data_IF_799122525894
#
_entry.id   IF_799122525894
#
_cell.length_a   1.000
_cell.length_b   1.000
_cell.length_c   1.000
_cell.angle_alpha   90.00
_cell.angle_beta   90.00
_cell.angle_gamma   90.00
#
_symmetry.space_group_name_H-M   'P 1'
#
loop_
_entity.id
_entity.type
_entity.pdbx_description
1 polymer ?
#
# COMPACT_ATOMS: atom_id res chain seq x y z
N UNK A 1 19.35 -78.79 22.12
CA UNK A 1 18.15 -78.57 21.82
C UNK A 1 17.68 -78.23 20.65
N UNK A 2 17.56 -78.55 19.12
CA UNK A 2 16.49 -79.11 18.21
C UNK A 2 15.88 -77.69 18.22
N UNK A 3 15.99 -77.85 16.47
CA UNK A 3 15.81 -78.27 15.56
C UNK A 3 15.76 -77.66 14.20
N UNK A 4 16.05 -77.97 12.84
CA UNK A 4 15.47 -77.51 11.57
C UNK A 4 14.24 -76.47 11.24
N UNK A 5 14.02 -76.35 10.45
CA UNK A 5 14.53 -76.64 8.47
C UNK A 5 13.68 -75.43 8.05
N UNK A 6 14.86 -75.00 6.50
CA UNK A 6 14.79 -75.06 5.18
C UNK A 6 13.78 -75.59 4.40
N UNK A 7 13.17 -74.98 3.87
CA UNK A 7 12.71 -74.89 2.29
C UNK A 7 11.40 -75.43 1.53
N UNK A 8 11.10 -75.33 0.33
CA UNK A 8 9.97 -75.72 -0.29
C UNK A 8 8.67 -74.66 -1.09
N UNK A 9 8.69 -74.44 -1.94
CA UNK A 9 8.97 -74.53 -3.80
C UNK A 9 7.26 -75.13 -4.13
N UNK A 10 7.58 -74.87 -5.06
CA UNK A 10 6.22 -74.99 -6.41
C UNK A 10 5.68 -73.84 -7.15
N UNK A 11 6.02 -73.57 -7.97
CA UNK A 11 5.19 -74.22 -9.92
C UNK A 11 4.29 -74.17 -9.90
N UNK A 12 3.81 -73.39 -11.06
CA UNK A 12 3.82 -74.11 -12.69
C UNK A 12 2.96 -73.96 -13.81
N UNK A 13 3.27 -73.86 -14.54
CA UNK A 13 2.76 -73.51 -16.21
C UNK A 13 1.01 -73.40 -16.02
N UNK A 14 0.70 -73.01 -17.22
CA UNK A 14 0.43 -73.47 -19.02
C UNK A 14 -0.53 -72.27 -19.93
N UNK A 15 0.09 -72.34 -20.51
CA UNK A 15 -0.73 -72.59 -21.99
C UNK A 15 -1.96 -71.72 -22.95
N UNK A 16 -2.11 -71.38 -23.38
CA UNK A 16 -2.54 -71.06 -24.61
C UNK A 16 -4.19 -71.80 -25.39
N UNK A 17 -5.09 -70.96 -25.69
CA UNK A 17 -5.16 -71.09 -27.02
C UNK A 17 -7.11 -70.89 -27.16
N UNK A 18 -7.12 -69.89 -28.73
CA UNK A 18 -8.31 -70.09 -29.37
C UNK A 18 -9.53 -69.00 -29.33
N UNK A 19 -9.32 -68.15 -30.65
CA UNK A 19 -10.50 -67.28 -31.57
C UNK A 19 -11.63 -67.62 -30.98
N UNK A 20 -12.66 -66.59 -30.81
CA UNK A 20 -12.86 -65.78 -32.66
C UNK A 20 -13.99 -64.75 -31.85
N UNK A 21 -13.64 -63.27 -33.02
CA UNK A 21 -14.87 -62.93 -33.52
C UNK A 21 -15.01 -61.27 -32.55
N UNK A 22 -15.48 -60.55 -32.67
CA UNK A 22 -15.97 -59.48 -34.47
C UNK A 22 -15.55 -57.73 -34.42
N UNK A 23 -15.38 -56.94 -34.99
CA UNK A 23 -15.52 -55.56 -35.06
C UNK A 23 -15.77 -54.25 -34.02
N UNK A 24 -14.63 -53.65 -33.83
CA UNK A 24 -14.91 -52.31 -34.72
C UNK A 24 -13.74 -51.04 -34.59
N UNK A 25 -13.19 -50.77 -35.66
CA UNK A 25 -12.72 -49.08 -35.52
C UNK A 25 -12.13 -48.55 -34.38
N UNK A 26 -10.59 -47.67 -34.57
CA UNK A 26 -10.03 -47.32 -35.15
C UNK A 26 -8.72 -47.55 -34.99
N UNK A 27 -7.39 -47.13 -35.09
CA UNK A 27 -6.22 -46.83 -34.69
C UNK A 27 -5.48 -45.55 -34.25
N UNK A 28 -5.37 -45.63 -33.11
CA UNK A 28 -3.34 -45.81 -33.22
C UNK A 28 -2.58 -44.48 -33.90
N UNK A 29 -1.55 -43.73 -33.69
CA UNK A 29 -0.65 -43.98 -32.88
C UNK A 29 0.12 -42.97 -32.99
N UNK A 30 1.03 -43.03 -31.91
CA UNK A 30 2.61 -42.65 -31.17
C UNK A 30 3.15 -41.15 -31.73
N UNK A 31 4.42 -40.78 -31.06
CA UNK A 31 5.33 -41.56 -29.81
C UNK A 31 5.79 -39.75 -29.46
N UNK A 32 6.65 -39.99 -28.62
CA UNK A 32 7.62 -39.51 -28.20
C UNK A 32 8.54 -37.90 -28.24
N UNK A 33 8.72 -37.38 -27.06
CA UNK A 33 9.94 -36.85 -26.70
C UNK A 33 10.83 -35.48 -26.70
N UNK A 34 10.74 -34.98 -25.50
CA UNK A 34 12.01 -34.06 -25.18
C UNK A 34 12.14 -32.67 -25.85
N UNK A 35 11.97 -31.85 -25.56
CA UNK A 35 13.48 -30.77 -25.24
C UNK A 35 12.55 -29.89 -24.00
N UNK A 36 13.30 -29.12 -23.28
CA UNK A 36 13.51 -27.47 -22.50
C UNK A 36 13.17 -26.32 -23.43
N UNK A 37 13.06 -25.44 -22.37
CA UNK A 37 12.91 -24.24 -23.16
C UNK A 37 12.03 -23.36 -21.95
N UNK A 38 12.78 -22.37 -21.68
CA UNK A 38 12.68 -21.22 -20.89
C UNK A 38 11.35 -20.28 -20.92
N UNK A 39 10.99 -19.85 -19.92
CA UNK A 39 10.29 -18.79 -19.88
C UNK A 39 10.50 -17.61 -18.38
N UNK A 40 11.49 -16.72 -18.87
CA UNK A 40 11.32 -15.53 -18.58
C UNK A 40 10.13 -15.18 -17.78
N UNK A 41 10.71 -14.91 -16.18
CA UNK A 41 9.40 -14.09 -15.68
C UNK A 41 9.39 -12.39 -16.39
N UNK A 42 7.81 -12.37 -16.58
CA UNK A 42 7.60 -11.03 -16.95
C UNK A 42 7.54 -10.18 -15.93
N UNK A 43 8.35 -9.01 -15.74
CA UNK A 43 8.03 -7.84 -15.21
C UNK A 43 6.62 -7.04 -15.92
N UNK A 44 5.78 -7.30 -15.26
CA UNK A 44 4.70 -6.45 -15.85
C UNK A 44 4.66 -4.88 -15.24
N UNK A 45 4.94 -4.29 -15.84
CA UNK A 45 4.54 -3.12 -15.82
C UNK A 45 3.18 -2.74 -16.48
N UNK A 46 2.27 -2.20 -15.62
CA UNK A 46 0.64 -2.39 -15.93
C UNK A 46 0.34 -0.91 -16.35
N UNK A 47 -0.56 -0.61 -17.49
CA UNK A 47 -0.74 0.67 -18.20
C UNK A 47 -2.20 0.77 -17.44
N UNK A 48 -3.06 1.73 -17.66
CA UNK A 48 -4.30 1.59 -17.01
C UNK A 48 -5.63 1.19 -17.60
N UNK A 49 -5.81 0.93 -16.48
CA UNK A 49 -7.43 -0.27 -16.68
C UNK A 49 -8.54 0.34 -17.69
N UNK A 50 -8.70 -0.43 -18.56
CA UNK A 50 -9.65 -0.38 -19.82
C UNK A 50 -10.69 -0.68 -19.00
N UNK A 51 -12.10 0.21 -19.26
CA UNK A 51 -13.36 -0.05 -18.79
C UNK A 51 -13.73 -1.26 -19.87
N UNK A 52 -14.65 -1.99 -18.41
CA UNK A 52 -15.43 -3.13 -19.62
C UNK A 52 -16.52 -3.44 -18.44
N UNK A 53 -17.43 -2.52 -17.98
CA UNK A 53 -19.03 -2.63 -17.41
C UNK A 53 -19.92 -2.65 -18.48
N UNK A 54 -20.99 -3.75 -18.31
CA UNK A 54 -22.31 -3.73 -19.58
C UNK A 54 -23.10 -2.67 -19.04
N UNK A 55 -23.35 -1.66 -20.29
CA UNK A 55 -24.38 -1.06 -20.36
C UNK A 55 -25.60 -1.92 -20.29
N UNK A 56 -26.12 -1.02 -19.02
CA UNK A 56 -27.73 -0.90 -19.12
C UNK A 56 -28.13 0.61 -18.70
N UNK A 57 -28.07 1.60 -19.21
CA UNK A 57 -28.24 2.93 -19.31
C UNK A 57 -29.63 3.36 -18.73
N UNK A 58 -30.27 3.92 -17.72
CA UNK A 58 -31.56 4.66 -17.71
C UNK A 58 -31.10 6.13 -18.23
N UNK A 59 -31.79 6.50 -19.68
CA UNK A 59 -31.57 7.74 -19.53
C UNK A 59 -32.34 8.72 -18.69
N UNK A 60 -32.00 10.24 -18.25
CA UNK A 60 -32.12 10.97 -17.71
C UNK A 60 -31.78 12.55 -18.28
N UNK A 61 -32.67 13.13 -19.23
CA UNK A 61 -32.87 14.29 -19.41
C UNK A 61 -32.66 15.29 -18.17
N UNK A 62 -31.65 16.41 -18.80
CA UNK A 62 -31.03 17.46 -17.80
C UNK A 62 -31.32 19.31 -18.31
N UNK A 63 -32.16 19.24 -19.24
CA UNK A 63 -32.41 20.25 -19.41
C UNK A 63 -32.88 21.58 -18.70
N UNK A 64 -32.98 21.01 -17.43
CA UNK A 64 -33.68 22.26 -16.75
C UNK A 64 -32.97 22.17 -15.26
N UNK A 65 -31.90 22.62 -14.89
CA UNK A 65 -31.51 23.35 -14.37
C UNK A 65 -30.18 24.65 -14.53
N UNK A 66 -30.34 25.89 -13.72
CA UNK A 66 -29.67 27.20 -14.19
C UNK A 66 -28.06 26.89 -13.69
N UNK A 67 -27.57 27.34 -14.34
CA UNK A 67 -25.99 27.60 -14.21
C UNK A 67 -25.46 28.79 -12.40
N UNK A 68 -24.92 28.00 -11.50
CA UNK A 68 -24.69 29.29 -10.19
C UNK A 68 -23.29 29.57 -10.65
N UNK A 69 -23.37 30.98 -10.44
CA UNK A 69 -22.29 31.88 -10.33
C UNK A 69 -21.61 31.95 -9.19
N UNK A 70 -20.03 31.79 -9.15
CA UNK A 70 -19.24 31.84 -8.61
C UNK A 70 -19.12 32.11 -7.23
N UNK A 71 -19.82 31.82 -6.05
CA UNK A 71 -19.24 32.48 -4.74
C UNK A 71 -17.62 32.53 -3.57
N UNK A 72 -17.11 33.74 -3.10
CA UNK A 72 -16.35 33.95 -2.83
C UNK A 72 -15.98 32.82 -1.71
N UNK A 73 -14.70 32.63 -1.63
CA UNK A 73 -13.86 32.19 -0.17
C UNK A 73 -14.58 32.56 1.10
N UNK A 74 -14.58 31.65 2.16
CA UNK A 74 -14.43 32.36 3.22
C UNK A 74 -13.83 32.53 3.91
N UNK A 75 -13.56 33.49 5.32
CA UNK A 75 -12.13 33.82 5.92
C UNK A 75 -11.97 32.78 6.82
N UNK A 76 -10.48 32.52 7.44
CA UNK A 76 -10.33 31.76 8.65
C UNK A 76 -10.73 32.40 9.72
N UNK A 77 -11.35 31.59 10.84
CA UNK A 77 -11.95 31.73 12.16
C UNK A 77 -11.32 32.54 13.03
N UNK A 78 -11.62 33.07 14.07
CA UNK A 78 -10.82 34.07 14.79
C UNK A 78 -10.14 32.68 15.81
N UNK A 79 -8.66 32.72 16.24
CA UNK A 79 -8.10 31.64 17.20
C UNK A 79 -8.19 32.01 18.70
N UNK A 80 -9.03 30.96 19.07
CA UNK A 80 -9.26 31.20 20.61
C UNK A 80 -8.68 29.74 21.27
N UNK A 81 -8.20 30.30 22.69
CA UNK A 81 -6.85 29.58 23.25
C UNK A 81 -6.78 27.81 23.76
N UNK A 82 -5.56 27.67 24.21
CA UNK A 82 -5.29 26.45 24.46
C UNK A 82 -5.28 25.84 23.08
N UNK A 83 -3.76 25.90 22.45
CA UNK A 83 -3.84 24.61 21.21
C UNK A 83 -3.76 23.16 21.68
N UNK A 84 -4.72 22.48 21.67
CA UNK A 84 -4.12 21.04 21.42
C UNK A 84 -3.47 21.55 20.30
N UNK A 85 -2.11 20.82 20.65
CA UNK A 85 -1.06 20.40 19.52
C UNK A 85 -1.53 19.16 18.40
N UNK A 86 -3.12 19.26 17.99
CA UNK A 86 -3.71 18.18 16.66
C UNK A 86 -2.84 18.57 15.98
N UNK A 87 -2.76 16.65 15.52
CA UNK A 87 -2.20 17.14 14.12
C UNK A 87 -2.77 17.36 13.50
N UNK A 88 -2.30 18.14 11.61
CA UNK A 88 -3.18 17.65 10.54
C UNK A 88 -3.38 16.60 9.73
N UNK A 89 -4.48 15.88 9.06
CA UNK A 89 -4.60 14.99 8.69
C UNK A 89 -5.17 15.25 7.53
N UNK A 90 -4.31 15.25 6.33
CA UNK A 90 -4.92 15.76 4.94
C UNK A 90 -5.06 14.38 4.08
N UNK A 91 -6.30 14.35 3.54
CA UNK A 91 -6.85 13.34 2.41
C UNK A 91 -6.71 13.69 1.29
N UNK A 92 -6.07 13.10 0.29
CA UNK A 92 -6.26 13.19 -1.33
C UNK A 92 -6.99 12.17 -1.73
N UNK A 93 -8.49 12.92 -2.24
CA UNK A 93 -9.22 12.10 -2.84
C UNK A 93 -9.65 12.52 -4.65
N UNK A 94 -9.36 11.67 -4.97
CA UNK A 94 -10.32 11.36 -6.42
C UNK A 94 -11.23 10.86 -6.74
N UNK A 95 -12.20 10.94 -7.60
CA UNK A 95 -13.44 10.39 -7.44
C UNK A 95 -13.54 9.02 -8.52
N UNK A 96 -13.43 8.05 -7.80
CA UNK A 96 -13.37 6.34 -8.22
C UNK A 96 -14.33 5.88 -7.77
N UNK A 97 -14.98 4.78 -8.57
CA UNK A 97 -15.59 3.74 -7.74
C UNK A 97 -15.41 3.14 -6.06
N UNK A 98 -14.09 3.05 -6.08
CA UNK A 98 -13.48 1.96 -4.69
C UNK A 98 -12.82 3.41 -3.83
N UNK A 99 -12.50 4.57 -4.69
CA UNK A 99 -12.08 5.78 -3.86
C UNK A 99 -13.57 5.65 -3.10
N UNK A 100 -14.83 5.96 -3.38
CA UNK A 100 -15.96 6.33 -2.68
C UNK A 100 -16.24 6.16 -1.62
N UNK A 101 -15.86 4.58 -1.75
CA UNK A 101 -16.50 3.55 -1.12
C UNK A 101 -15.02 3.25 0.36
N UNK A 102 -14.00 4.15 0.35
CA UNK A 102 -12.77 4.22 1.01
C UNK A 102 -13.56 5.17 1.76
N UNK A 103 -13.51 6.59 0.82
CA UNK A 103 -14.08 7.77 1.61
C UNK A 103 -15.48 7.52 2.61
N UNK A 104 -15.57 6.82 2.56
CA UNK A 104 -17.32 6.62 2.95
C UNK A 104 -17.26 5.99 4.54
N UNK A 105 -16.15 5.04 4.43
CA UNK A 105 -15.77 4.00 5.13
C UNK A 105 -15.06 4.83 6.34
N UNK A 106 -13.90 5.96 5.86
CA UNK A 106 -12.66 6.47 6.72
C UNK A 106 -13.46 8.05 7.07
N UNK A 107 -14.97 8.29 7.01
CA UNK A 107 -16.05 8.89 7.28
C UNK A 107 -16.43 9.16 8.34
N UNK A 108 -17.02 7.58 7.88
CA UNK A 108 -17.67 6.96 9.26
C UNK A 108 -17.03 6.62 10.78
N UNK A 109 -15.32 6.28 10.24
CA UNK A 109 -15.17 5.39 11.52
C UNK A 109 -13.98 5.80 11.78
N UNK A 110 -13.39 6.32 11.15
CA UNK A 110 -11.45 7.27 11.17
C UNK A 110 -11.56 8.68 11.67
N UNK A 111 -12.28 9.27 11.46
CA UNK A 111 -12.85 11.00 12.12
C UNK A 111 -12.97 10.89 13.93
N UNK A 112 -12.26 11.62 14.06
CA UNK A 112 -12.07 12.18 15.77
C UNK A 112 -12.04 14.04 15.93
N UNK A 113 -11.79 13.70 17.32
CA UNK A 113 -12.07 15.43 18.19
C UNK A 113 -10.16 15.59 17.98
N UNK A 114 -9.58 14.43 18.00
CA UNK A 114 -8.43 15.68 18.56
C UNK A 114 -7.19 15.39 16.93
N UNK A 115 -7.86 15.41 16.28
CA UNK A 115 -7.14 16.01 14.86
C UNK A 115 -7.59 17.15 14.33
N UNK A 116 -7.25 18.10 13.27
CA UNK A 116 -7.74 18.57 12.26
C UNK A 116 -7.61 17.99 10.72
N UNK A 117 -8.47 17.88 10.07
CA UNK A 117 -8.90 17.18 8.81
C UNK A 117 -8.78 17.98 7.52
N UNK A 118 -8.40 17.82 6.70
CA UNK A 118 -8.70 18.45 5.59
C UNK A 118 -8.74 17.60 3.85
N UNK A 119 -9.76 17.15 3.71
CA UNK A 119 -10.18 16.44 2.66
C UNK A 119 -9.43 17.96 1.32
N UNK A 120 -8.52 17.17 0.64
CA UNK A 120 -8.64 17.61 -0.53
C UNK A 120 -9.44 16.72 -1.80
N UNK A 121 -10.45 17.53 -2.49
CA UNK A 121 -10.84 16.93 -3.38
C UNK A 121 -10.68 17.39 -4.86
N UNK A 122 -9.91 16.37 -5.75
CA UNK A 122 -9.55 16.40 -6.71
C UNK A 122 -10.22 16.38 -7.91
N UNK A 123 -10.42 17.10 -8.71
CA UNK A 123 -11.46 16.84 -9.61
C UNK A 123 -13.01 17.09 -9.51
N UNK A 124 -14.13 17.15 -10.47
CA UNK A 124 -15.28 16.83 -9.85
C UNK A 124 -16.17 15.71 -9.23
N UNK A 125 -16.46 16.42 -7.92
CA UNK A 125 -17.21 15.12 -7.40
C UNK A 125 -17.79 16.12 -6.75
N UNK A 126 -19.15 14.93 -5.72
CA UNK A 126 -20.40 15.21 -4.65
C UNK A 126 -19.45 14.86 -3.25
N UNK A 127 -18.47 14.69 -3.50
CA UNK A 127 -18.26 13.76 -2.31
C UNK A 127 -18.09 15.39 -0.77
N UNK A 128 -18.05 16.21 -1.13
CA UNK A 128 -18.14 17.48 -0.20
C UNK A 128 -19.21 17.22 0.68
N UNK A 129 -20.13 16.72 0.35
CA UNK A 129 -21.68 16.74 1.07
C UNK A 129 -21.44 15.25 1.46
N UNK A 130 -20.67 14.61 1.90
CA UNK A 130 -20.62 13.17 2.89
C UNK A 130 -19.95 14.09 4.41
N UNK A 131 -19.04 15.12 3.75
CA UNK A 131 -18.47 15.92 5.11
C UNK A 131 -19.32 16.14 6.59
N UNK A 132 -19.17 15.75 7.66
CA UNK A 132 -19.79 16.34 8.73
C UNK A 132 -19.36 17.59 8.98
N UNK A 133 -20.11 18.59 9.23
CA UNK A 133 -20.50 20.06 9.82
C UNK A 133 -18.87 19.99 10.80
N UNK A 134 -17.87 20.34 11.10
CA UNK A 134 -17.27 20.02 12.27
C UNK A 134 -16.02 21.52 12.49
N UNK A 135 -15.90 22.16 13.43
CA UNK A 135 -14.12 22.80 13.12
C UNK A 135 -13.54 22.11 12.80
N UNK A 136 -13.23 21.50 13.27
CA UNK A 136 -11.92 20.61 12.91
C UNK A 136 -11.83 19.65 11.70
N UNK A 137 -12.88 19.69 11.06
CA UNK A 137 -13.21 19.31 9.46
C UNK A 137 -13.50 20.26 8.33
N UNK A 138 -12.22 20.20 7.38
CA UNK A 138 -12.46 21.56 6.09
C UNK A 138 -12.28 20.49 4.69
N UNK A 139 -12.46 20.99 3.73
CA UNK A 139 -12.04 20.42 2.44
C UNK A 139 -11.74 22.13 1.45
N UNK A 140 -11.12 21.35 0.25
CA UNK A 140 -10.82 22.56 -0.50
C UNK A 140 -10.99 21.50 -1.43
N UNK A 141 -11.83 21.96 -2.70
CA UNK A 141 -12.12 21.50 -3.96
C UNK A 141 -11.02 22.29 -4.96
N UNK A 142 -10.11 21.39 -6.13
CA UNK A 142 -8.91 21.71 -6.61
C UNK A 142 -9.48 20.83 -8.07
N UNK A 143 -8.79 21.63 -9.38
CA UNK A 143 -8.44 20.57 -10.38
C UNK A 143 -7.55 19.30 -9.64
N UNK A 144 -7.63 18.13 -10.92
CA UNK A 144 -7.61 17.11 -11.09
C UNK A 144 -5.99 16.79 -11.23
N UNK A 145 -5.01 17.46 -10.99
CA UNK A 145 -3.43 17.90 -11.35
C UNK A 145 -2.64 17.47 -10.14
N UNK A 146 -1.46 17.69 -10.96
CA UNK A 146 -0.32 17.32 -9.32
C UNK A 146 -0.17 15.77 -8.79
N UNK A 147 -1.28 15.07 -8.81
CA UNK A 147 -1.61 14.06 -8.23
C UNK A 147 -1.83 14.43 -6.72
N UNK A 148 -1.44 13.27 -5.54
CA UNK A 148 -1.86 13.62 -4.12
C UNK A 148 -0.71 13.94 -3.50
N UNK A 149 0.83 13.72 -4.02
CA UNK A 149 2.13 14.51 -3.18
C UNK A 149 2.01 15.98 -3.65
N UNK A 150 2.42 16.37 -5.02
CA UNK A 150 1.93 17.77 -4.88
C UNK A 150 0.77 18.54 -4.77
N UNK A 151 -0.30 17.71 -4.55
CA UNK A 151 -1.59 18.66 -3.79
C UNK A 151 -1.46 18.52 -2.71
N UNK A 152 -0.78 18.02 -2.03
CA UNK A 152 -0.66 18.36 -0.44
C UNK A 152 0.47 19.55 -0.24
N UNK A 153 1.23 19.35 -1.40
CA UNK A 153 2.82 20.66 -0.98
C UNK A 153 2.02 21.70 -1.64
N UNK A 154 1.28 21.93 -2.61
CA UNK A 154 0.18 23.18 -2.97
C UNK A 154 -0.88 23.63 -1.90
N UNK A 155 -1.35 22.82 -0.89
CA UNK A 155 -2.07 23.12 -0.14
C UNK A 155 -1.40 23.69 1.14
N UNK A 156 -0.32 22.84 1.45
CA UNK A 156 0.28 22.65 2.55
C UNK A 156 1.50 24.18 2.85
N UNK A 157 2.02 24.70 1.67
CA UNK A 157 2.98 26.11 1.26
C UNK A 157 1.97 26.85 1.26
N UNK A 158 0.64 27.03 0.64
CA UNK A 158 -0.26 28.25 0.78
C UNK A 158 -0.73 28.68 1.70
N UNK A 159 -0.16 30.11 2.27
CA UNK A 159 -0.18 30.89 3.70
C UNK A 159 0.42 30.67 4.29
N UNK A 160 1.59 29.36 3.85
CA UNK A 160 2.70 28.71 5.55
C UNK A 160 1.61 27.93 6.00
N UNK A 161 0.72 27.11 5.26
CA UNK A 161 -0.04 26.16 6.58
C UNK A 161 0.50 25.15 7.13
N UNK A 162 1.82 24.30 6.74
CA UNK A 162 2.86 24.02 6.99
C UNK A 162 3.31 24.72 8.20
N UNK A 163 2.97 25.63 8.66
CA UNK A 163 3.58 26.36 9.93
C UNK A 163 2.85 26.23 10.96
N UNK A 164 1.56 25.73 10.40
CA UNK A 164 0.13 25.87 11.90
C UNK A 164 0.02 24.33 12.68
N UNK A 165 1.05 23.21 12.14
CA UNK A 165 0.88 21.97 12.94
C UNK A 165 2.34 21.32 13.07
N UNK A 166 2.48 21.15 14.30
CA UNK A 166 3.91 19.99 14.20
C UNK A 166 3.68 18.72 13.81
N UNK A 167 2.54 18.20 13.22
CA UNK A 167 2.51 16.68 12.92
C UNK A 167 1.43 16.71 11.51
N UNK A 168 1.94 15.87 11.09
CA UNK A 168 1.09 15.31 9.70
C UNK A 168 0.96 14.12 9.90
N UNK A 169 -0.44 14.06 9.12
CA UNK A 169 -0.49 12.54 8.25
C UNK A 169 -0.87 13.19 6.85
N UNK A 170 -0.69 12.44 5.74
CA UNK A 170 -0.77 12.34 4.66
C UNK A 170 -1.29 11.38 4.17
N UNK A 171 -2.45 11.18 3.57
CA UNK A 171 -3.07 9.51 3.12
C UNK A 171 -4.24 9.62 1.89
N UNK A 172 -3.91 9.46 0.70
CA UNK A 172 -5.12 9.24 -0.37
C UNK A 172 -5.72 8.12 0.10
N UNK A 173 -7.21 8.21 -1.55
CA UNK A 173 -7.91 7.45 -0.99
C UNK A 173 -8.02 6.12 -1.53
N UNK A 174 -6.97 5.35 -1.64
CA UNK A 174 -6.55 4.19 -2.61
C UNK A 174 -6.67 3.23 -1.35
N UNK A 175 -6.49 3.53 0.33
CA UNK A 175 -6.54 2.72 1.26
C UNK A 175 -7.73 2.94 1.69
N UNK A 176 -8.37 1.36 2.74
CA UNK A 176 -9.71 1.28 3.28
C UNK A 176 -8.88 1.48 4.94
N UNK A 177 -9.24 1.48 6.04
CA UNK A 177 -9.63 1.46 7.62
C UNK A 177 -9.89 3.03 7.96
N UNK A 178 -9.58 3.43 9.33
CA UNK A 178 -8.68 1.88 9.94
C UNK A 178 -9.49 0.81 10.42
N UNK A 179 -8.44 -0.01 10.43
CA UNK A 179 -9.11 -1.79 10.39
C UNK A 179 -8.39 -2.12 12.26
N UNK A 180 -9.21 -2.52 12.91
CA UNK A 180 -8.34 -2.84 14.31
C UNK A 180 -8.93 -4.16 14.81
N UNK A 181 -8.02 -4.98 15.27
CA UNK A 181 -8.85 -5.99 16.19
C UNK A 181 -9.53 -6.14 17.33
N UNK A 182 -10.61 -6.29 18.04
CA UNK A 182 -11.46 -6.39 18.34
C UNK A 182 -11.29 -6.06 19.69
N UNK A 183 -10.26 -6.71 20.25
CA UNK A 183 -9.27 -6.03 21.50
C UNK A 183 -8.83 -4.80 21.40
N UNK A 184 -8.65 -4.33 20.51
CA UNK A 184 -7.92 -2.87 20.47
C UNK A 184 -8.65 -1.73 20.67
N UNK A 185 -7.86 -0.88 21.58
CA UNK A 185 -8.52 0.74 22.13
C UNK A 185 -7.52 2.03 21.63
N UNK A 186 -6.56 1.30 20.45
CA UNK A 186 -5.33 2.71 20.25
C UNK A 186 -6.44 3.34 19.27
N UNK A 187 -6.32 4.55 19.73
CA UNK A 187 -6.04 5.56 18.01
C UNK A 187 -5.56 5.33 16.89
N UNK A 188 -5.72 5.09 15.77
CA UNK A 188 -5.10 4.68 15.05
C UNK A 188 -4.23 6.31 14.36
N UNK A 189 -4.53 7.65 14.37
CA UNK A 189 -3.56 8.68 14.21
C UNK A 189 -2.30 8.28 15.12
N UNK A 190 -2.97 8.29 16.33
CA UNK A 190 -1.01 8.03 17.00
C UNK A 190 -0.58 7.00 17.03
N UNK A 191 -0.89 5.60 16.39
CA UNK A 191 -0.21 4.87 16.65
C UNK A 191 1.22 4.87 15.09
N UNK A 192 0.61 5.49 14.49
CA UNK A 192 1.77 6.00 13.36
C UNK A 192 2.14 7.08 14.03
N UNK A 193 1.75 8.63 14.90
CA UNK A 193 2.53 9.55 15.13
C UNK A 193 3.21 9.29 16.23
N UNK A 194 3.01 8.31 17.12
CA UNK A 194 3.93 7.83 18.62
C UNK A 194 5.37 7.43 17.35
N UNK A 195 5.48 6.71 16.81
CA UNK A 195 6.83 6.42 16.36
C UNK A 195 7.65 7.11 15.48
N UNK A 196 6.93 8.84 15.50
CA UNK A 196 8.13 9.78 15.06
C UNK A 196 8.29 10.44 16.61
N UNK A 197 10.14 10.65 16.02
CA UNK A 197 10.72 10.98 16.77
C UNK A 197 11.93 12.07 16.46
N UNK A 198 12.84 12.97 17.54
CA UNK A 198 14.15 12.81 16.95
C UNK A 198 14.83 12.40 16.10
N UNK A 199 15.18 11.07 15.69
CA UNK A 199 15.70 10.96 14.56
C UNK A 199 14.44 10.34 13.26
N UNK A 200 13.45 10.09 13.84
CA UNK A 200 12.02 9.02 12.64
C UNK A 200 11.61 10.03 12.08
N UNK A 201 11.54 10.49 11.01
CA UNK A 201 11.04 11.69 10.47
C UNK A 201 9.65 11.23 9.24
N UNK A 202 10.02 10.27 8.75
CA UNK A 202 8.79 9.69 8.14
C UNK A 202 8.54 8.07 8.32
N UNK A 203 7.00 7.93 8.71
CA UNK A 203 6.44 6.80 9.32
C UNK A 203 5.45 6.11 8.15
N UNK A 204 5.41 5.18 7.74
CA UNK A 204 4.33 4.99 6.73
C UNK A 204 3.59 3.50 6.85
N UNK A 205 2.44 3.25 6.15
CA UNK A 205 1.80 1.80 6.43
C UNK A 205 2.89 0.99 5.62
N UNK A 206 3.47 0.94 4.65
CA UNK A 206 4.42 0.28 4.35
C UNK A 206 5.25 0.03 3.57
N UNK A 207 6.65 -0.15 3.02
CA UNK A 207 8.09 -0.33 2.19
C UNK A 207 8.08 -1.12 0.97
N UNK A 208 7.99 -0.20 0.11
CA UNK A 208 8.09 -0.87 -1.29
C UNK A 208 10.11 -1.08 -1.59
N UNK A 209 10.48 -2.21 -1.54
CA UNK A 209 11.57 -2.81 -1.70
C UNK A 209 12.58 -2.61 -3.27
N UNK A 210 11.49 -3.05 -3.89
CA UNK A 210 12.00 -2.78 -5.35
C UNK A 210 12.58 -1.23 -5.58
N UNK A 211 13.30 -1.39 -7.14
CA UNK A 211 14.12 -0.33 -7.72
C UNK A 211 13.53 1.27 -7.56
N UNK A 212 14.21 2.12 -8.03
CA UNK A 212 15.70 2.53 -7.90
C UNK A 212 16.16 2.44 -6.28
N UNK A 213 15.46 2.94 -5.15
CA UNK A 213 15.71 2.91 -4.07
C UNK A 213 14.18 2.52 -3.26
N UNK A 214 14.54 1.93 -2.17
CA UNK A 214 13.60 1.64 -1.26
C UNK A 214 12.66 2.55 -1.02
N UNK A 215 11.98 2.77 -0.93
CA UNK A 215 10.84 3.92 -0.32
C UNK A 215 9.51 3.45 0.80
N UNK A 216 9.21 4.22 1.48
CA UNK A 216 7.79 4.18 2.03
C UNK A 216 6.85 4.83 0.88
N UNK A 217 5.81 3.92 0.66
CA UNK A 217 4.93 4.45 -0.11
C UNK A 217 3.94 5.37 0.48
N UNK A 218 3.70 6.23 -0.67
CA UNK A 218 2.83 7.16 -0.28
C UNK A 218 1.68 7.69 0.30
N UNK A 219 0.81 6.44 0.40
CA UNK A 219 -0.73 6.26 0.00
C UNK A 219 -0.60 6.28 1.51
N UNK A 220 0.31 6.46 2.73
CA UNK A 220 0.06 6.95 3.89
C UNK A 220 1.39 7.22 4.30
N UNK A 221 1.46 8.79 4.72
CA UNK A 221 2.85 9.19 5.72
C UNK A 221 2.37 10.08 6.68
N UNK A 222 2.84 9.63 8.21
CA UNK A 222 2.95 10.50 9.02
C UNK A 222 4.44 11.23 9.05
N UNK A 223 4.49 11.98 9.60
CA UNK A 223 5.47 13.69 9.55
C UNK A 223 5.59 14.20 10.33
N UNK A 224 6.71 14.64 11.11
CA UNK A 224 6.81 15.42 12.05
C UNK A 224 7.16 16.86 11.30
N UNK A 225 6.95 18.41 11.55
CA UNK A 225 7.31 19.59 11.43
C UNK A 225 8.51 19.16 9.64
N UNK A 226 9.65 19.00 10.80
CA UNK A 226 10.98 18.36 10.30
C UNK A 226 11.07 17.79 8.87
N UNK A 227 10.48 16.56 9.09
CA UNK A 227 10.41 16.16 8.12
C UNK A 227 9.71 16.40 6.77
N UNK A 228 8.94 17.03 7.40
CA UNK A 228 7.70 17.58 6.08
C UNK A 228 8.39 19.23 5.37
N UNK A 229 8.80 19.36 6.34
CA UNK A 229 9.93 20.33 5.55
C UNK A 229 10.91 20.08 4.89
N UNK A 230 11.58 19.16 5.55
CA UNK A 230 12.98 18.47 4.14
C UNK A 230 11.99 17.94 3.46
N UNK A 231 10.80 17.25 3.05
CA UNK A 231 10.37 17.14 1.40
C UNK A 231 9.49 18.57 0.95
N UNK A 232 9.35 19.49 1.62
CA UNK A 232 9.15 20.66 1.01
C UNK A 232 9.96 21.88 0.47
N UNK A 233 11.11 21.74 1.20
CA UNK A 233 12.10 22.60 0.94
C UNK A 233 13.46 21.81 1.25
N UNK A 234 13.82 21.08 0.70
CA UNK A 234 15.17 20.56 0.61
C UNK A 234 16.16 21.55 0.14
N UNK A 235 17.23 22.04 1.00
CA UNK A 235 18.46 22.72 1.24
C UNK A 235 19.53 22.65 0.01
N UNK A 236 20.08 23.64 -0.95
CA UNK A 236 20.60 23.22 -2.08
C UNK A 236 21.66 21.71 -1.92
N UNK A 237 22.71 22.04 -0.23
CA UNK A 237 23.59 21.22 -0.11
C UNK A 237 23.08 19.39 0.36
N UNK A 238 21.81 19.74 0.69
CA UNK A 238 21.31 18.99 0.94
C UNK A 238 20.59 17.84 -0.09
N UNK A 239 20.41 18.93 -1.13
CA UNK A 239 19.73 18.09 -2.82
C UNK A 239 21.29 17.57 -3.33
N UNK A 240 22.50 18.32 -3.11
CA UNK A 240 23.90 17.45 -3.53
C UNK A 240 24.08 16.21 -2.68
N UNK A 241 24.28 16.16 -1.59
CA UNK A 241 24.21 15.19 -0.94
C UNK A 241 23.34 14.01 -1.05
N UNK A 242 22.18 14.36 -1.53
CA UNK A 242 20.99 13.54 -1.95
C UNK A 242 21.27 13.05 -3.09
N UNK A 243 21.76 13.50 -4.30
CA UNK A 243 21.92 13.73 -6.09
C UNK A 243 22.56 12.28 -5.41
N UNK A 244 24.06 12.82 -4.54
CA UNK A 244 25.02 11.85 -4.89
C UNK A 244 25.20 10.70 -3.89
N UNK A 245 23.95 10.27 -3.24
CA UNK A 245 23.47 9.01 -2.72
C UNK A 245 22.58 7.86 -3.11
N UNK A 246 22.16 8.64 -4.34
CA UNK A 246 21.35 7.79 -5.56
C UNK A 246 22.07 7.06 -6.10
N UNK A 247 21.75 5.72 -6.12
CA UNK A 247 22.40 4.57 -7.58
C UNK A 247 22.14 5.09 -8.85
N UNK A 248 23.15 4.66 -9.50
CA UNK A 248 23.20 4.74 -10.82
C UNK A 248 21.53 4.55 -11.77
N UNK A 249 20.80 5.37 -12.61
CA UNK A 249 19.66 5.35 -13.03
C UNK A 249 19.70 3.76 -13.60
N UNK A 250 18.75 3.09 -13.68
CA UNK A 250 18.42 1.74 -14.53
C UNK A 250 17.56 1.99 -15.84
N UNK A 251 17.82 2.13 -17.18
CA UNK A 251 16.76 2.51 -18.07
C UNK A 251 15.96 1.04 -17.91
N UNK A 252 16.48 0.37 -17.65
CA UNK A 252 14.94 -0.72 -17.70
C UNK A 252 13.86 -0.13 -16.35
N UNK A 253 14.13 0.34 -15.92
CA UNK A 253 12.90 0.48 -15.24
C UNK A 253 12.16 1.64 -15.24
N UNK A 254 10.66 1.63 -15.22
CA UNK A 254 10.12 2.66 -15.44
C UNK A 254 9.98 4.45 -14.61
N UNK A 255 10.52 4.16 -13.50
CA UNK A 255 10.50 5.18 -12.90
C UNK A 255 12.11 5.65 -13.49
N UNK A 256 11.78 7.26 -13.60
CA UNK A 256 12.61 8.02 -14.10
C UNK A 256 13.77 8.23 -13.15
N UNK A 257 15.14 8.79 -13.80
CA UNK A 257 15.88 9.66 -12.71
C UNK A 257 14.92 11.12 -12.15
N UNK A 258 15.58 11.07 -11.01
CA UNK A 258 14.85 12.22 -10.09
C UNK A 258 15.07 13.81 -10.69
N UNK A 259 14.15 14.26 -10.91
CA UNK A 259 13.87 15.57 -11.93
C UNK A 259 13.19 16.27 -10.44
N UNK A 260 12.98 16.12 -9.25
CA UNK A 260 11.88 17.28 -8.13
C UNK A 260 12.75 16.52 -7.22
N UNK A 261 13.48 17.43 -6.25
CA UNK A 261 13.79 16.91 -4.86
C UNK A 261 12.52 17.14 -3.97
N UNK A 262 12.10 16.29 -3.56
CA UNK A 262 10.77 16.29 -2.63
C UNK A 262 9.73 16.49 -3.28
N UNK A 263 8.39 16.85 -2.52
CA UNK A 263 7.34 16.74 -2.78
C UNK A 263 7.21 18.33 -3.83
N UNK A 264 7.45 18.91 -3.35
CA UNK A 264 6.76 20.48 -3.87
C UNK A 264 7.24 20.71 -5.14
N UNK A 265 6.49 20.13 -6.00
CA UNK A 265 6.30 20.87 -7.67
C UNK A 265 5.15 19.44 -7.83
N UNK A 266 4.58 20.05 -9.29
CA UNK A 266 3.49 19.22 -9.34
C UNK A 266 3.68 18.41 -10.86
N UNK A 267 3.73 17.30 -10.58
CA UNK A 267 4.09 16.15 -11.68
C UNK A 267 2.61 16.10 -12.52
N UNK A 268 3.05 16.01 -13.96
CA UNK A 268 1.60 16.01 -14.79
C UNK A 268 1.77 15.01 -15.49
N UNK A 269 2.95 13.41 -15.38
CA UNK A 269 2.88 12.29 -15.68
C UNK A 269 2.85 11.54 -14.46
N UNK A 270 1.74 10.58 -14.64
CA UNK A 270 2.17 9.42 -13.80
C UNK A 270 3.45 8.82 -13.32
N UNK A 271 4.83 8.70 -14.30
CA UNK A 271 5.84 7.81 -13.79
C UNK A 271 6.82 9.01 -12.88
N UNK A 272 6.45 10.31 -13.60
CA UNK A 272 6.83 11.52 -12.68
C UNK A 272 6.71 11.95 -11.27
N UNK A 273 5.29 11.70 -11.08
CA UNK A 273 4.76 11.45 -9.60
C UNK A 273 5.26 10.16 -8.45
N UNK A 274 5.55 8.81 -9.82
CA UNK A 274 5.52 7.82 -8.67
C UNK A 274 7.46 7.85 -7.98
N UNK A 275 8.08 8.91 -8.86
CA UNK A 275 9.51 9.35 -9.15
C UNK A 275 9.65 10.59 -8.03
N UNK A 276 8.95 11.15 -7.61
CA UNK A 276 8.82 11.67 -5.92
C UNK A 276 8.72 11.28 -5.39
N UNK A 277 7.35 10.05 -5.35
CA UNK A 277 7.05 9.20 -4.39
C UNK A 277 8.83 8.14 -4.13
N UNK A 278 8.78 7.39 -4.82
CA UNK A 278 10.64 6.79 -4.52
C UNK A 278 11.12 7.50 -3.86
N UNK A 279 11.41 8.43 -4.74
CA UNK A 279 12.83 9.16 -4.41
C UNK A 279 12.80 10.23 -2.49
N UNK A 280 11.54 10.11 -2.36
CA UNK A 280 10.98 10.77 -1.19
C UNK A 280 12.05 10.08 -0.23
N UNK A 281 12.30 8.86 0.58
CA UNK A 281 12.68 8.15 1.66
C UNK A 281 14.31 8.48 1.61
N UNK A 282 14.53 8.33 0.23
CA UNK A 282 16.54 8.79 0.35
C UNK A 282 16.46 9.94 0.80
N UNK A 283 15.36 11.04 0.29
CA UNK A 283 16.18 12.39 0.62
C UNK A 283 16.08 12.70 2.26
N UNK A 284 14.78 11.92 2.87
CA UNK A 284 14.53 12.02 4.29
C UNK A 284 16.33 11.17 5.18
N UNK A 285 16.79 10.23 4.55
CA UNK A 285 17.85 9.88 4.76
C UNK A 285 18.98 10.52 4.34
N UNK A 286 19.36 11.19 3.29
CA UNK A 286 20.36 12.18 3.22
C UNK A 286 20.48 13.36 3.88
N UNK A 287 19.47 13.70 4.44
CA UNK A 287 18.88 15.03 5.46
C UNK A 287 19.57 14.31 6.85
N UNK A 288 20.36 12.91 6.98
CA UNK A 288 20.43 12.23 8.41
C UNK A 288 19.24 11.49 9.23
N UNK A 289 18.03 11.66 8.91
CA UNK A 289 16.90 11.88 9.36
C UNK A 289 16.48 9.72 9.23
N UNK A 290 16.19 9.23 10.05
CA UNK A 290 15.09 8.02 9.85
C UNK A 290 14.09 7.59 9.32
N UNK A 291 13.47 6.52 8.59
CA UNK A 291 12.62 6.18 8.47
C UNK A 291 11.85 4.56 8.89
N UNK A 292 10.45 4.74 9.02
CA UNK A 292 10.00 3.61 9.96
C UNK A 292 8.43 3.26 9.03
N UNK A 293 8.59 2.08 9.18
CA UNK A 293 7.20 1.43 8.58
C UNK A 293 6.51 0.48 9.43
N UNK A 294 4.54 0.91 9.34
CA UNK A 294 3.99 -0.08 10.35
C UNK A 294 3.86 -2.22 9.97
N UNK A 295 5.21 -2.13 9.76
CA UNK A 295 5.37 -3.83 9.20
C UNK A 295 6.13 -4.57 10.12
N UNK A 296 6.03 -5.89 10.46
CA UNK A 296 6.76 -6.51 11.51
C UNK A 296 8.19 -6.90 10.59
N UNK A 297 9.21 -7.01 10.80
CA UNK A 297 10.14 -6.78 10.53
C UNK A 297 10.34 -8.65 10.80
N UNK A 298 10.13 -9.79 9.21
CA UNK A 298 9.98 -10.86 9.72
C UNK A 298 11.75 -11.68 8.82
N UNK A 299 12.56 -11.42 9.51
CA UNK A 299 13.47 -12.59 9.13
C UNK A 299 13.69 -13.95 9.84
N UNK A 300 14.21 -14.71 9.31
CA UNK A 300 14.81 -16.14 9.89
C UNK A 300 15.96 -16.28 9.50
N UNK A 301 16.41 -16.96 10.44
CA UNK A 301 18.03 -17.49 9.87
C UNK A 301 18.35 -18.95 10.15
N UNK A 302 19.05 -20.23 8.79
CA UNK A 302 19.32 -21.22 9.32
C UNK A 302 19.08 -21.80 7.88
N UNK A 303 19.65 -23.46 7.84
CA UNK A 303 19.33 -24.26 6.63
C UNK A 303 18.06 -24.79 6.76
N UNK A 304 18.18 -25.44 5.17
CA UNK A 304 16.81 -25.89 4.34
C UNK A 304 16.24 -26.78 5.35
N UNK A 305 14.77 -26.48 5.09
CA UNK A 305 13.66 -27.94 5.10
C UNK A 305 13.77 -28.75 3.44
N UNK A 306 14.05 -29.88 3.69
CA UNK A 306 13.54 -30.62 2.99
C UNK A 306 12.39 -31.92 3.70
N UNK A 307 11.86 -32.50 2.60
CA UNK A 307 12.01 -32.76 1.20
C UNK A 307 10.58 -32.33 0.00
N UNK A 308 10.99 -32.24 -0.71
CA UNK A 308 9.92 -31.64 -1.41
C UNK A 308 9.73 -30.23 -2.12
N UNK A 309 10.47 -29.02 -2.17
CA UNK A 309 10.75 -28.27 -2.51
C UNK A 309 10.14 -26.90 -2.94
N UNK A 310 10.25 -25.79 -3.17
CA UNK A 310 10.24 -23.88 -2.71
C UNK A 310 10.04 -23.47 -3.56
N UNK A 311 9.49 -22.18 -3.29
CA UNK A 311 9.01 -20.71 -3.58
C UNK A 311 10.31 -20.21 -3.20
N UNK A 312 11.46 -19.69 -3.80
CA UNK A 312 12.26 -19.20 -3.83
C UNK A 312 12.07 -17.41 -3.63
N UNK A 313 12.11 -16.42 -2.43
CA UNK A 313 11.45 -15.26 -2.41
C UNK A 313 12.73 -14.57 -1.94
N UNK A 314 14.05 -15.42 -2.26
CA UNK A 314 15.02 -14.27 -2.04
C UNK A 314 15.11 -14.33 -0.80
N UNK A 315 15.74 -14.94 0.18
CA UNK A 315 16.13 -15.09 1.53
C UNK A 315 16.43 -15.66 2.94
N UNK A 316 16.67 -17.13 1.60
CA UNK A 316 17.49 -18.27 2.29
C UNK A 316 16.36 -18.88 3.86
N UNK A 317 16.61 -20.06 4.33
CA UNK A 317 15.53 -20.48 5.38
C UNK A 317 15.78 -20.37 6.59
N UNK A 318 14.59 -20.72 7.17
CA UNK A 318 13.85 -19.72 8.80
C UNK A 318 14.10 -20.60 9.93
N UNK A 319 14.72 -20.30 10.97
CA UNK A 319 14.93 -21.04 11.97
C UNK A 319 12.98 -20.76 13.22
N UNK A 320 12.21 -21.42 13.00
CA UNK A 320 11.07 -21.20 13.95
C UNK A 320 11.16 -20.41 15.38
N UNK A 321 10.44 -19.46 15.69
CA UNK A 321 10.79 -18.99 17.15
C UNK A 321 11.97 -17.96 17.16
N UNK A 322 12.75 -17.31 16.01
CA UNK A 322 13.94 -16.49 15.96
C UNK A 322 13.54 -15.26 15.15
N UNK A 323 13.38 -13.71 16.24
CA UNK A 323 12.99 -12.93 16.01
C UNK A 323 14.60 -11.91 16.27
N UNK A 324 14.51 -11.09 15.14
CA UNK A 324 16.06 -9.65 15.52
C UNK A 324 15.41 -8.76 16.26
N UNK A 325 16.05 -8.70 17.20
CA UNK A 325 16.03 -7.37 18.23
C UNK A 325 16.65 -6.56 17.95
N UNK A 326 16.16 -5.15 17.91
CA UNK A 326 16.73 -4.09 17.05
C UNK A 326 16.47 -3.87 16.17
N UNK A 327 15.79 -4.20 14.95
CA UNK A 327 16.25 -4.46 13.43
C UNK A 327 14.77 -4.23 13.18
N UNK A 328 14.13 -3.38 12.77
CA UNK A 328 12.86 -2.69 11.70
C UNK A 328 12.70 -2.96 10.59
N UNK A 329 11.49 -2.89 9.71
CA UNK A 329 11.68 -3.51 8.20
C UNK A 329 12.15 -3.30 7.60
N UNK A 330 13.09 -1.77 7.51
CA UNK A 330 13.47 -1.21 6.61
C UNK A 330 15.06 -1.51 6.84
N UNK A 331 15.48 -2.00 7.71
CA UNK A 331 16.84 -2.78 7.71
C UNK A 331 16.90 -3.79 6.78
N UNK A 332 16.08 -4.69 6.20
CA UNK A 332 15.79 -5.79 5.83
C UNK A 332 15.03 -5.60 4.57
N UNK A 333 14.63 -4.25 4.14
CA UNK A 333 13.47 -4.30 2.86
C UNK A 333 14.14 -4.67 1.65
N UNK A 334 15.60 -4.70 1.63
CA UNK A 334 16.07 -5.70 0.18
C UNK A 334 15.91 -6.35 -0.40
N UNK A 335 15.58 -7.61 1.03
CA UNK A 335 15.11 -8.68 0.77
C UNK A 335 13.83 -9.19 0.48
N UNK A 336 13.23 -8.33 0.06
CA UNK A 336 11.52 -8.62 -0.58
C UNK A 336 11.00 -7.76 -1.67
N UNK A 337 9.85 -7.94 -1.57
CA UNK A 337 9.12 -7.79 -2.87
C UNK A 337 8.06 -6.30 -2.63
N UNK A 338 7.14 -6.06 -3.60
CA UNK A 338 6.23 -5.43 -2.78
C UNK A 338 5.16 -5.54 -2.14
N UNK A 339 5.09 -5.31 -1.06
CA UNK A 339 4.44 -6.30 0.00
C UNK A 339 2.78 -5.86 0.09
N UNK A 340 2.39 -4.99 -0.88
CA UNK A 340 1.06 -4.82 -1.43
C UNK A 340 0.40 -5.97 -2.15
N UNK A 341 1.03 -7.03 -2.64
CA UNK A 341 0.83 -7.70 -3.51
C UNK A 341 0.60 -8.98 -3.21
N UNK A 342 -0.44 -10.25 -3.55
CA UNK A 342 -0.83 -11.52 -2.79
C UNK A 342 0.62 -12.36 -2.84
N UNK A 343 0.28 -12.42 -1.50
CA UNK A 343 1.51 -13.67 -0.99
C UNK A 343 2.98 -13.37 -0.94
N UNK A 344 3.13 -11.81 -1.13
CA UNK A 344 4.39 -10.72 -1.01
C UNK A 344 5.39 -10.45 0.29
N UNK A 345 4.15 -10.84 0.86
CA UNK A 345 4.88 -10.44 2.34
C UNK A 345 4.86 -11.99 3.29
N UNK A 346 5.70 -12.16 2.83
CA UNK A 346 6.69 -13.66 3.11
C UNK A 346 6.11 -14.94 2.84
N UNK A 347 5.17 -14.92 1.79
CA UNK A 347 4.66 -15.81 0.76
C UNK A 347 3.17 -16.12 1.87
N UNK A 348 3.01 -14.85 2.61
CA UNK A 348 1.46 -14.61 3.07
C UNK A 348 1.06 -13.21 2.63
N UNK A 349 -0.16 -12.65 2.45
CA UNK A 349 -0.05 -11.33 2.45
C UNK A 349 -0.66 -10.25 3.61
N UNK A 350 -0.69 -9.19 3.23
CA UNK A 350 -0.21 -8.01 4.42
C UNK A 350 -1.29 -8.18 5.34
N UNK A 351 -1.94 -8.45 6.89
CA UNK A 351 -3.19 -8.66 7.36
C UNK A 351 -2.97 -6.91 7.84
N UNK A 352 -4.65 -6.33 7.30
CA UNK A 352 -4.69 -5.14 7.86
C UNK A 352 -4.87 -4.42 8.99
N UNK A 353 -4.43 -5.17 10.06
CA UNK A 353 -4.55 -5.47 11.62
C UNK A 353 -2.73 -5.22 11.80
N UNK A 354 -1.73 -5.39 11.03
CA UNK A 354 -0.41 -5.29 10.96
C UNK A 354 -0.10 -3.80 10.70
N UNK A 355 -1.09 -2.89 9.54
CA UNK A 355 -0.89 -1.64 9.39
C UNK A 355 -1.93 -0.58 9.33
N UNK A 356 -2.98 -1.31 10.13
CA UNK A 356 -4.34 -0.59 10.45
C UNK A 356 -4.96 -0.28 9.22
N UNK A 357 -4.72 -0.13 7.79
CA UNK A 357 -5.20 0.30 6.77
C UNK A 357 -4.45 -0.73 5.60
N UNK A 358 -5.32 -0.80 4.75
CA UNK A 358 -5.44 -1.69 3.84
C UNK A 358 -5.51 -0.58 2.47
N UNK A 359 -4.62 -1.45 1.56
CA UNK A 359 -4.37 -1.35 -0.01
C UNK A 359 -5.53 -1.78 -1.03
N UNK A 360 -6.76 -0.84 -1.23
CA UNK A 360 -7.77 -1.69 -1.80
C UNK A 360 -7.67 -1.45 -3.63
N UNK A 361 -6.75 -0.75 -4.41
CA UNK A 361 -6.75 -0.64 -5.24
C UNK A 361 -5.61 -1.63 -6.08
N UNK A 362 -5.08 -2.92 -5.48
CA UNK A 362 -4.20 -4.03 -6.01
C UNK A 362 -4.72 -5.27 -5.87
N UNK A 363 -6.15 -5.58 -5.49
CA UNK A 363 -6.75 -6.81 -5.80
C UNK A 363 -6.27 -7.98 -4.31
N UNK A 364 -4.95 -7.07 -4.14
CA UNK A 364 -4.57 -8.29 -2.52
C UNK A 364 -5.62 -8.21 -1.80
N UNK A 365 -5.89 -9.26 -0.73
CA UNK A 365 -6.61 -8.92 0.52
C UNK A 365 -8.05 -9.06 0.20
N UNK A 366 -8.47 -9.06 -0.32
CA UNK A 366 -10.24 -8.10 -0.93
C UNK A 366 -11.19 -9.02 -0.33
N UNK A 367 -10.98 -10.13 -0.16
CA UNK A 367 -11.76 -11.14 1.33
C UNK A 367 -11.74 -10.43 2.62
N UNK A 368 -10.74 -10.30 2.41
CA UNK A 368 -10.31 -10.16 3.90
C UNK A 368 -10.62 -8.93 4.59
N UNK A 369 -10.50 -7.75 3.31
CA UNK A 369 -10.77 -6.20 3.71
C UNK A 369 -12.38 -6.01 3.62
N UNK A 370 -13.13 -6.81 2.62
CA UNK A 370 -14.62 -6.85 2.74
C UNK A 370 -14.95 -7.43 4.04
N UNK A 371 -14.42 -8.36 4.22
CA UNK A 371 -14.84 -8.99 6.09
C UNK A 371 -14.69 -7.83 7.00
N UNK A 372 -13.52 -7.39 7.12
CA UNK A 372 -13.12 -6.57 7.58
C UNK A 372 -14.33 -5.20 7.48
N UNK A 373 -14.44 -4.69 6.73
CA UNK A 373 -15.31 -3.76 6.92
C UNK A 373 -16.68 -3.76 6.99
N UNK A 374 -17.21 -5.27 7.02
CA UNK A 374 -18.23 -5.49 7.67
C UNK A 374 -18.61 -5.74 9.02
N UNK A 375 -17.22 -6.45 9.42
CA UNK A 375 -17.16 -6.69 10.75
C UNK A 375 -17.01 -5.16 11.21
N UNK A 376 -16.24 -4.13 11.42
CA UNK A 376 -15.89 -3.04 11.87
C UNK A 376 -17.30 -1.63 11.70
N UNK A 377 -18.19 -2.50 10.77
CA UNK A 377 -19.32 -1.55 10.63
C UNK A 377 -20.51 -2.09 11.63
N UNK A 378 -20.99 -3.57 11.65
CA UNK A 378 -21.37 -4.11 12.56
C UNK A 378 -21.21 -3.90 13.97
N UNK A 379 -20.00 -4.10 14.35
CA UNK A 379 -19.38 -3.25 15.71
C UNK A 379 -19.43 -2.02 15.96
N UNK A 380 -20.05 -1.42 15.01
CA UNK A 380 -20.14 0.16 15.48
C UNK A 380 -19.54 1.01 15.77
N UNK A 381 -17.88 0.48 15.46
CA UNK A 381 -16.55 1.08 15.60
C UNK A 381 -16.73 2.63 15.38
N UNK A 382 -16.43 3.78 16.15
CA UNK A 382 -15.98 4.92 15.94
C UNK A 382 -14.44 5.54 16.86
N UNK A 383 -13.83 6.32 15.80
CA UNK A 383 -12.66 6.82 16.31
C UNK A 383 -12.70 8.06 17.31
N UNK A 384 -13.74 8.56 17.08
CA UNK A 384 -14.39 9.31 18.50
C UNK A 384 -14.70 8.94 19.84
N UNK A 385 -14.45 7.66 19.39
CA UNK A 385 -14.96 6.76 21.19
C UNK A 385 -13.71 6.45 21.89
N UNK A 386 -12.63 6.31 21.07
CA UNK A 386 -10.97 5.98 21.34
C UNK A 386 -9.91 6.90 20.93
N UNK A 387 -10.08 7.84 20.13
CA UNK A 387 -8.76 9.09 20.10
C UNK A 387 -9.38 10.12 20.81
N UNK A 388 -8.30 10.66 21.45
CA UNK A 388 -8.40 11.60 22.81
C UNK A 388 -7.46 12.88 22.76
#
# INVERSE_FOLDING_TARGET
MLARQKELDCSSDNTASGLDNLVSESTSHKDSAVVAGVTKAIVHGEAPLQNNAPTSAIHFDASHFPTPTPSARPPPPPVQNATVDRPLILYAFFETPGARINLEFFIKHALHDAADFLFVLNGETTAANLLPKKENIRFVNRKNDCYDLGAFAEILTTDDMYKNYKRYILMNASIRGPFFPYWSNQCWSDVYLDKLNDKTKLVGMTMNCEAPVPHIQSMFWALDRAGLETLLFPSEELVETFIASLPAHDSNQPVPEMWSPGINSCPHEYWKAVAVEVYSTALIEAAGYEVDAMMSAYRGFGDALARGETVDLGGGPVEMGTLRTGTGYESICKESLDPLLEKQYWGTTIHPFDTVFAKTNRGANMGTVERLTQWTAGRAYSSYDVCR
#
